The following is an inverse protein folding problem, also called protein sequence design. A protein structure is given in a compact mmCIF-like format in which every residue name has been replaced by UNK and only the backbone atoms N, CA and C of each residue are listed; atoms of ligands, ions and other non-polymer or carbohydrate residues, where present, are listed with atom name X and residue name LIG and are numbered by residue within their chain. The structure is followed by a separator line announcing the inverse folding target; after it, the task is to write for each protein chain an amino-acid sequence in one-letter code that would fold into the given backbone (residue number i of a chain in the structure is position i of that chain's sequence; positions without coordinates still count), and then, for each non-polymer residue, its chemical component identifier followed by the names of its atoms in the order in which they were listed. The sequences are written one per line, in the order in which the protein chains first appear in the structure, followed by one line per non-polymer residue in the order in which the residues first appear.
data_IF_789733585546
#
_entry.id   IF_789733585546
#
_cell.length_a   1.000
_cell.length_b   1.000
_cell.length_c   1.000
_cell.angle_alpha   90.00
_cell.angle_beta   90.00
_cell.angle_gamma   90.00
#
_symmetry.space_group_name_H-M   'P 1'
#
loop_
_entity.id
_entity.type
_entity.pdbx_description
1 polymer ?
#
# COMPACT_ATOMS: atom_id res chain seq x y z
N UNK A 1 9.06 -12.12 78.16
CA UNK A 1 9.55 -13.13 77.17
C UNK A 1 8.73 -13.88 75.97
N UNK A 2 8.64 -13.26 75.03
CA UNK A 2 7.76 -14.44 73.81
C UNK A 2 7.26 -13.36 73.10
N UNK A 3 7.32 -12.74 71.47
CA UNK A 3 7.71 -13.14 70.54
C UNK A 3 6.05 -13.04 69.95
N UNK A 4 6.54 -11.75 69.03
CA UNK A 4 6.20 -11.24 67.43
C UNK A 4 5.29 -12.43 66.50
N UNK A 5 4.45 -11.86 65.56
CA UNK A 5 4.51 -11.91 64.71
C UNK A 5 3.77 -10.81 63.53
N UNK A 6 3.72 -10.00 62.84
CA UNK A 6 3.27 -8.87 61.72
C UNK A 6 2.95 -9.74 60.83
N UNK A 7 1.74 -9.87 60.60
CA UNK A 7 0.98 -10.47 59.28
C UNK A 7 1.05 -9.22 57.85
N UNK A 8 1.90 -8.56 57.38
CA UNK A 8 1.47 -7.48 56.53
C UNK A 8 1.53 -8.42 55.10
N UNK A 9 0.18 -8.58 54.49
CA UNK A 9 -0.44 -9.29 53.31
C UNK A 9 0.07 -8.12 52.07
N UNK A 10 0.88 -8.74 51.55
CA UNK A 10 1.63 -7.65 50.45
C UNK A 10 1.08 -8.51 48.97
N UNK A 11 -0.17 -7.91 48.78
CA UNK A 11 -1.04 -7.28 47.79
C UNK A 11 0.25 -7.06 46.11
N UNK A 12 0.43 -8.11 45.31
CA UNK A 12 1.18 -7.68 44.47
C UNK A 12 -0.15 -7.33 43.26
N UNK A 13 -0.20 -6.44 43.44
CA UNK A 13 -0.73 -5.37 41.95
C UNK A 13 -0.34 -5.57 40.54
N UNK A 14 -0.77 -6.79 39.89
CA UNK A 14 -0.22 -7.18 38.68
C UNK A 14 -0.69 -5.43 37.97
N UNK A 15 0.23 -4.88 37.68
CA UNK A 15 0.32 -3.93 36.49
C UNK A 15 0.11 -4.88 35.00
N UNK A 16 -0.29 -4.86 34.23
CA UNK A 16 -0.58 -5.41 33.35
C UNK A 16 -0.21 -4.22 32.01
N UNK A 17 0.97 -4.45 31.57
CA UNK A 17 1.72 -3.57 30.55
C UNK A 17 0.18 -3.32 29.02
N UNK A 18 -0.78 -2.19 29.15
CA UNK A 18 -1.38 -2.01 28.14
C UNK A 18 -0.24 -1.67 26.97
N UNK A 19 -0.20 -2.76 25.85
CA UNK A 19 0.75 -2.39 24.62
C UNK A 19 -0.03 -1.37 23.98
N UNK A 20 0.55 -0.08 24.41
CA UNK A 20 -0.18 0.67 23.31
C UNK A 20 0.43 0.69 21.95
N UNK A 21 -1.11 -0.13 21.14
CA UNK A 21 -1.65 0.00 20.12
C UNK A 21 -1.58 1.34 19.44
N UNK A 22 -0.17 1.76 18.53
CA UNK A 22 -0.18 3.10 17.79
C UNK A 22 -1.57 3.29 17.16
N UNK A 23 -2.47 3.99 17.11
CA UNK A 23 -3.63 3.96 16.49
C UNK A 23 -3.59 3.73 14.86
N UNK A 24 -3.71 3.08 14.21
CA UNK A 24 -3.74 3.22 12.81
C UNK A 24 -4.19 4.26 12.67
N UNK A 25 -3.42 5.06 11.37
CA UNK A 25 -4.34 6.73 10.95
C UNK A 25 -5.38 6.04 10.20
N UNK A 26 -6.92 6.76 10.35
CA UNK A 26 -7.57 6.64 9.81
C UNK A 26 -7.73 7.66 8.52
N UNK A 27 -8.63 6.83 7.34
CA UNK A 27 -8.67 6.93 5.90
C UNK A 27 -9.99 7.99 6.23
N UNK A 28 -10.23 8.68 5.43
CA UNK A 28 -11.59 9.43 4.79
C UNK A 28 -11.15 10.11 3.45
N UNK A 29 -10.79 9.80 2.75
CA UNK A 29 -10.78 9.87 1.01
C UNK A 29 -9.34 9.23 0.12
N UNK A 30 -9.85 8.71 -0.78
CA UNK A 30 -8.10 7.82 -1.94
C UNK A 30 -8.87 8.94 -3.00
N UNK A 31 -8.19 9.26 -3.94
CA UNK A 31 -7.80 10.15 -4.89
C UNK A 31 -6.99 9.35 -5.79
N UNK A 32 -7.04 8.79 -7.46
CA UNK A 32 -5.87 8.38 -7.93
C UNK A 32 -6.81 9.18 -9.41
N UNK A 33 -5.80 10.21 -9.98
CA UNK A 33 -5.57 10.37 -11.04
C UNK A 33 -4.41 9.77 -12.11
N UNK A 34 -4.40 9.73 -13.37
CA UNK A 34 -3.89 9.52 -14.63
C UNK A 34 -3.88 10.00 -15.71
N UNK A 35 -2.79 10.75 -16.16
CA UNK A 35 -3.14 10.84 -17.67
C UNK A 35 -2.74 9.79 -19.02
N UNK A 36 -3.39 8.65 -18.68
CA UNK A 36 -3.23 7.88 -19.86
C UNK A 36 -3.10 8.39 -21.28
N UNK A 37 -3.62 9.52 -22.00
CA UNK A 37 -3.50 9.61 -23.05
C UNK A 37 -2.26 10.17 -23.80
N UNK A 38 -1.52 10.41 -22.58
CA UNK A 38 -0.27 10.25 -23.26
C UNK A 38 1.06 9.22 -23.58
N UNK A 39 0.21 7.85 -23.07
CA UNK A 39 1.28 6.38 -23.31
C UNK A 39 0.83 6.50 -24.83
N UNK A 40 1.38 6.30 -25.45
CA UNK A 40 1.67 6.36 -26.73
C UNK A 40 1.87 4.32 -27.68
N UNK A 41 1.87 3.59 -26.45
CA UNK A 41 1.98 2.12 -26.82
C UNK A 41 0.49 1.92 -26.71
N UNK A 42 0.17 1.25 -27.27
CA UNK A 42 -1.19 0.32 -27.70
C UNK A 42 -1.68 -0.33 -27.11
N UNK A 43 -0.86 -1.50 -26.64
CA UNK A 43 -1.04 -2.64 -25.80
C UNK A 43 -0.65 -1.89 -24.48
N UNK A 44 0.09 -1.27 -24.26
CA UNK A 44 0.12 -0.73 -22.74
C UNK A 44 -0.83 -0.11 -22.65
N UNK A 45 -1.53 1.32 -23.33
CA UNK A 45 -2.61 1.58 -23.02
C UNK A 45 -3.69 0.95 -22.40
N UNK A 46 -4.08 -0.09 -23.32
CA UNK A 46 -5.18 -1.37 -23.20
C UNK A 46 -5.00 -1.72 -21.68
N UNK A 47 -3.56 -2.34 -21.46
CA UNK A 47 -3.30 -2.87 -20.02
C UNK A 47 -3.70 -1.75 -18.74
N UNK A 48 -3.45 -0.40 -19.36
CA UNK A 48 -3.23 0.10 -17.83
C UNK A 48 -4.86 0.53 -17.95
N UNK A 49 -5.57 0.83 -19.03
CA UNK A 49 -6.98 1.80 -19.10
C UNK A 49 -7.43 1.80 -17.77
N UNK A 50 -7.86 0.72 -16.77
CA UNK A 50 -8.44 1.08 -15.76
C UNK A 50 -7.42 1.24 -13.97
N UNK A 51 -6.43 1.24 -14.58
CA UNK A 51 -5.00 1.75 -13.22
C UNK A 51 -5.83 2.64 -12.39
N UNK A 52 -5.98 3.73 -12.99
CA UNK A 52 -6.59 4.41 -11.54
C UNK A 52 -8.03 4.35 -10.38
N UNK A 53 -8.59 3.35 -11.45
CA UNK A 53 -9.89 2.69 -10.73
C UNK A 53 -9.74 1.66 -9.39
N UNK A 54 -9.04 1.14 -10.32
CA UNK A 54 -8.08 -0.34 -9.91
C UNK A 54 -7.43 -0.24 -8.49
N UNK A 55 -6.49 0.50 -8.38
CA UNK A 55 -5.56 0.85 -8.04
C UNK A 55 -6.63 1.49 -7.05
N UNK A 56 -7.78 2.28 -7.27
CA UNK A 56 -8.09 3.38 -5.66
C UNK A 56 -8.80 1.77 -4.93
N UNK A 57 -9.54 1.20 -5.54
CA UNK A 57 -10.33 -0.13 -4.88
C UNK A 57 -9.59 -0.79 -4.41
N UNK A 58 -8.18 -1.24 -5.00
CA UNK A 58 -6.93 -2.10 -4.45
C UNK A 58 -6.63 -1.58 -2.93
N UNK A 59 -6.11 0.05 -2.73
CA UNK A 59 -5.93 0.58 -1.82
C UNK A 59 -6.91 0.70 -0.74
N UNK A 60 -8.39 0.97 -1.43
CA UNK A 60 -9.41 0.76 -0.33
C UNK A 60 -9.70 -0.58 0.48
N UNK A 61 -9.11 -1.77 -0.34
CA UNK A 61 -9.40 -3.09 0.27
C UNK A 61 -8.35 -3.53 1.20
N UNK A 62 -7.27 -3.08 1.12
CA UNK A 62 -6.07 -2.98 1.97
C UNK A 62 -6.22 -1.82 3.33
N UNK A 63 -6.93 -0.98 3.16
CA UNK A 63 -7.33 0.00 4.17
C UNK A 63 -8.41 -0.44 5.16
N UNK A 64 -9.24 -1.85 4.82
CA UNK A 64 -10.56 -1.52 5.16
C UNK A 64 -10.54 -1.25 6.51
N UNK A 65 -9.65 -1.95 7.34
CA UNK A 65 -9.79 -1.74 8.97
C UNK A 65 -9.71 0.01 9.33
N UNK A 66 -9.01 0.62 8.10
CA UNK A 66 -8.71 1.73 8.77
C UNK A 66 -9.57 3.02 8.31
N UNK A 67 -11.03 2.70 7.25
CA UNK A 67 -11.73 3.38 6.61
C UNK A 67 -12.49 4.39 8.14
N UNK A 68 -11.96 5.96 8.13
CA UNK A 68 -12.86 6.40 8.96
C UNK A 68 -14.13 6.84 8.48
N UNK A 69 -15.21 6.25 9.81
CA UNK A 69 -16.47 6.64 10.22
C UNK A 69 -17.31 7.67 9.19
N UNK A 70 -18.24 7.59 8.67
CA UNK A 70 -18.94 8.52 8.27
C UNK A 70 -18.66 9.71 8.59
N UNK A 71 -18.45 11.07 8.24
CA UNK A 71 -18.28 12.62 9.20
C UNK A 71 -17.08 12.74 9.86
N UNK A 72 -16.27 11.68 10.29
CA UNK A 72 -15.32 11.82 10.63
C UNK A 72 -13.99 12.15 9.78
N UNK A 73 -13.02 13.00 10.43
CA UNK A 73 -11.61 13.17 10.03
C UNK A 73 -10.72 12.35 9.71
N UNK A 74 -10.20 11.82 8.52
CA UNK A 74 -8.88 10.96 8.50
C UNK A 74 -8.10 11.52 7.65
N UNK A 75 -7.14 11.16 7.10
CA UNK A 75 -6.22 11.07 6.16
C UNK A 75 -6.93 11.35 4.87
N UNK A 76 -6.38 11.80 3.76
CA UNK A 76 -6.72 11.65 2.75
C UNK A 76 -5.35 11.44 1.63
N UNK A 77 -5.29 10.58 1.11
CA UNK A 77 -4.91 9.57 0.06
C UNK A 77 -4.86 10.11 -1.63
N UNK A 78 -3.56 11.16 -1.85
CA UNK A 78 -3.93 11.52 -3.57
C UNK A 78 -2.78 10.75 -4.42
N UNK A 79 -3.08 9.97 -5.09
CA UNK A 79 -2.15 9.36 -5.82
C UNK A 79 -2.75 10.11 -7.57
N UNK A 80 -0.99 10.66 -8.08
CA UNK A 80 -0.97 10.96 -9.55
C UNK A 80 0.21 10.16 -10.02
N UNK A 81 -0.56 9.14 -10.94
CA UNK A 81 0.52 8.31 -11.88
C UNK A 81 1.37 9.50 -13.33
N UNK A 82 2.29 9.15 -12.61
CA UNK A 82 3.34 9.72 -14.04
C UNK A 82 3.83 9.73 -15.29
N UNK A 83 3.94 7.95 -15.00
CA UNK A 83 4.29 7.01 -15.86
C UNK A 83 3.40 5.53 -15.89
N UNK A 84 3.66 4.91 -16.69
CA UNK A 84 3.75 3.55 -17.00
C UNK A 84 4.22 2.98 -17.97
N UNK A 85 5.08 1.97 -17.60
CA UNK A 85 5.79 1.37 -19.16
C UNK A 85 5.20 -0.20 -18.93
N UNK A 86 5.36 -0.64 -19.78
CA UNK A 86 5.13 -2.13 -20.20
C UNK A 86 6.06 -2.78 -21.24
N UNK A 87 6.87 -3.54 -20.54
CA UNK A 87 8.05 -4.73 -21.57
C UNK A 87 7.24 -5.27 -22.38
N UNK A 88 7.89 -5.78 -23.63
CA UNK A 88 7.62 -6.01 -25.21
C UNK A 88 7.60 -7.80 -24.49
N UNK A 89 8.33 -7.87 -23.37
CA UNK A 89 8.61 -9.63 -23.35
C UNK A 89 8.91 -9.80 -21.96
N UNK A 90 9.28 -11.09 -21.36
CA UNK A 90 9.82 -11.14 -20.43
C UNK A 90 10.72 -12.32 -20.33
N UNK A 91 11.47 -12.42 -21.27
CA UNK A 91 12.53 -13.08 -21.35
C UNK A 91 13.93 -13.52 -20.49
N UNK A 92 14.07 -11.91 -20.05
CA UNK A 92 15.23 -11.99 -18.86
C UNK A 92 14.90 -11.15 -17.67
N UNK A 93 15.42 -10.26 -16.68
CA UNK A 93 15.62 -9.72 -15.45
C UNK A 93 15.49 -8.25 -16.14
N UNK A 94 16.26 -7.79 -17.25
CA UNK A 94 16.53 -6.34 -17.33
C UNK A 94 14.90 -6.15 -18.44
N UNK A 95 14.50 -6.86 -18.77
CA UNK A 95 12.93 -7.37 -19.64
C UNK A 95 11.72 -7.05 -18.61
N UNK A 96 12.01 -7.66 -17.40
CA UNK A 96 11.30 -7.30 -16.18
C UNK A 96 11.22 -5.86 -15.53
N UNK A 97 12.00 -5.29 -15.54
CA UNK A 97 12.40 -4.00 -15.01
C UNK A 97 11.66 -3.10 -16.36
N UNK A 98 11.33 -2.60 -17.46
CA UNK A 98 10.65 -2.16 -18.06
C UNK A 98 9.29 -2.48 -17.77
N UNK A 99 8.85 -3.22 -17.58
CA UNK A 99 7.11 -2.71 -16.62
C UNK A 99 7.71 -2.05 -15.50
N UNK A 100 6.54 -0.91 -15.07
CA UNK A 100 6.80 0.18 -14.12
C UNK A 100 5.33 0.80 -14.10
N UNK A 101 5.06 1.03 -12.68
CA UNK A 101 4.29 2.02 -12.46
C UNK A 101 5.04 3.22 -11.30
N UNK A 102 4.99 4.85 -12.00
CA UNK A 102 5.23 5.58 -11.42
C UNK A 102 4.30 6.54 -11.37
N UNK A 103 4.58 7.45 -9.58
CA UNK A 103 3.51 8.35 -9.95
C UNK A 103 3.91 9.19 -8.04
N UNK A 104 3.24 10.23 -7.83
CA UNK A 104 3.62 10.98 -6.40
C UNK A 104 2.84 10.67 -6.11
N UNK A 105 2.68 10.54 -4.81
CA UNK A 105 1.64 10.16 -3.18
C UNK A 105 1.73 11.16 -2.28
N UNK A 106 0.28 11.83 -2.71
CA UNK A 106 0.67 12.66 -1.14
C UNK A 106 -0.57 12.24 -0.04
N UNK A 107 -0.13 12.59 1.41
CA UNK A 107 -0.92 11.89 3.14
C UNK A 107 -0.71 13.56 3.02
N UNK A 108 -2.21 13.59 3.32
CA UNK A 108 -2.48 14.72 4.09
C UNK A 108 -3.08 14.13 5.19
N UNK A 109 -2.66 14.62 6.21
CA UNK A 109 -2.88 14.38 7.92
C UNK A 109 -3.96 15.00 8.59
N UNK A 110 -5.06 14.95 9.21
CA UNK A 110 -5.86 15.85 10.13
C UNK A 110 -5.11 16.66 11.33
N UNK A 111 -4.68 18.02 11.72
CA UNK A 111 -3.77 18.45 12.45
C UNK A 111 -2.01 18.58 12.05
N UNK A 112 -1.61 17.91 10.80
CA UNK A 112 -0.54 18.43 10.42
C UNK A 112 -0.24 19.28 9.98
N UNK A 113 0.73 19.93 10.04
CA UNK A 113 1.22 21.37 9.47
C UNK A 113 1.82 21.12 8.19
N UNK A 114 2.29 20.08 7.68
CA UNK A 114 2.85 19.27 6.15
C UNK A 114 2.56 18.70 5.87
N UNK A 115 2.09 18.28 4.58
CA UNK A 115 1.06 16.87 3.43
C UNK A 115 3.01 16.18 3.43
N UNK A 116 2.75 14.66 3.90
CA UNK A 116 4.03 13.67 3.50
C UNK A 116 3.41 13.10 1.96
N UNK A 117 4.65 13.49 1.32
CA UNK A 117 4.82 14.05 -0.34
C UNK A 117 5.85 12.83 -0.62
N UNK A 118 5.79 11.84 -1.47
CA UNK A 118 6.85 11.15 -1.88
C UNK A 118 6.78 10.70 -3.39
N UNK A 119 7.86 10.60 -4.27
CA UNK A 119 7.46 9.95 -5.72
C UNK A 119 7.53 8.28 -5.41
N UNK A 120 6.90 7.28 -5.87
CA UNK A 120 6.90 5.90 -5.80
C UNK A 120 7.01 5.03 -7.20
N UNK A 121 7.56 4.18 -7.32
CA UNK A 121 7.98 3.57 -8.39
C UNK A 121 8.44 2.08 -8.26
N UNK A 122 7.27 1.21 -8.78
CA UNK A 122 7.07 -0.19 -8.71
C UNK A 122 7.44 -0.80 -10.18
N UNK A 123 8.31 -1.51 -9.86
CA UNK A 123 8.22 -2.91 -11.06
C UNK A 123 8.09 -3.81 -11.48
N UNK A 124 7.76 -4.87 -11.90
CA UNK A 124 7.34 -6.15 -12.50
C UNK A 124 8.57 -7.13 -11.12
N UNK A 125 9.78 -6.71 -10.93
CA UNK A 125 10.36 -7.96 -10.05
C UNK A 125 9.90 -7.06 -8.36
N UNK A 126 9.45 -6.35 -7.95
CA UNK A 126 9.09 -6.06 -6.79
C UNK A 126 7.45 -6.34 -6.79
N UNK A 127 6.71 -6.63 -7.58
CA UNK A 127 5.26 -7.11 -7.68
C UNK A 127 5.25 -8.37 -7.94
N UNK A 128 6.88 -8.92 -7.96
CA UNK A 128 6.66 -10.95 -8.21
C UNK A 128 6.63 -11.42 -7.17
N UNK A 129 6.62 -10.47 -5.70
CA UNK A 129 6.38 -11.11 -4.12
C UNK A 129 5.21 -11.47 -4.18
N UNK A 130 3.95 -10.88 -4.61
CA UNK A 130 2.49 -11.22 -4.59
C UNK A 130 1.74 -11.98 -5.90
N UNK A 131 2.70 -12.61 -6.12
CA UNK A 131 2.64 -13.67 -7.09
C UNK A 131 2.08 -15.54 -6.29
N UNK A 132 1.36 -16.11 -6.59
CA UNK A 132 1.39 -17.30 -5.66
C UNK A 132 2.63 -18.03 -5.81
N UNK A 133 2.90 -19.06 -4.68
CA UNK A 133 4.21 -18.91 -4.46
C UNK A 133 4.91 -20.49 -5.52
N UNK A 134 4.36 -20.91 -6.38
CA UNK A 134 4.44 -21.52 -7.73
C UNK A 134 4.39 -21.32 -8.93
N UNK A 135 3.87 -19.49 -8.81
CA UNK A 135 3.96 -18.90 -9.97
C UNK A 135 5.43 -18.57 -10.40
N UNK A 136 5.69 -18.02 -11.86
CA UNK A 136 6.77 -17.44 -12.24
C UNK A 136 6.76 -16.73 -13.28
N UNK A 137 7.05 -15.55 -12.74
CA UNK A 137 6.63 -13.95 -13.22
C UNK A 137 7.61 -14.27 -14.89
N UNK A 138 8.30 -15.10 -14.97
CA UNK A 138 9.29 -15.19 -16.34
C UNK A 138 8.19 -15.61 -17.20
N UNK A 139 7.34 -16.70 -17.01
CA UNK A 139 6.53 -17.35 -17.73
C UNK A 139 4.73 -16.84 -18.26
N UNK A 140 4.90 -15.63 -17.30
CA UNK A 140 3.86 -14.84 -17.59
C UNK A 140 4.01 -13.75 -18.36
N UNK A 141 2.63 -13.60 -19.27
CA UNK A 141 2.83 -12.49 -20.21
C UNK A 141 2.85 -11.37 -19.54
N UNK A 142 3.67 -9.83 -19.79
CA UNK A 142 3.20 -9.07 -19.48
C UNK A 142 1.77 -8.19 -19.38
N UNK A 143 1.09 -8.53 -20.50
CA UNK A 143 -0.31 -7.96 -20.74
C UNK A 143 -1.43 -9.02 -19.91
N UNK A 144 -0.95 -10.05 -19.17
CA UNK A 144 -1.64 -11.08 -17.96
C UNK A 144 -2.76 -10.64 -17.33
N UNK A 145 -3.38 -10.83 -16.74
CA UNK A 145 -4.56 -10.55 -15.32
C UNK A 145 -3.54 -10.18 -14.30
N UNK A 146 -2.60 -11.57 -14.22
CA UNK A 146 -2.21 -11.70 -13.08
C UNK A 146 -0.74 -10.94 -12.45
N UNK A 147 -0.07 -10.77 -13.97
CA UNK A 147 0.85 -9.32 -14.13
C UNK A 147 0.35 -8.95 -13.31
N UNK A 148 -0.69 -7.74 -14.24
CA UNK A 148 -1.54 -6.84 -13.82
C UNK A 148 -1.81 -6.56 -12.13
N UNK A 149 -2.56 -7.27 -11.17
CA UNK A 149 -2.89 -6.88 -10.36
C UNK A 149 -1.26 -6.98 -9.44
N UNK A 150 -0.50 -8.09 -9.51
CA UNK A 150 0.68 -8.02 -8.68
C UNK A 150 1.24 -6.61 -9.02
N UNK A 151 1.28 -6.07 -10.14
CA UNK A 151 1.96 -4.72 -10.02
C UNK A 151 0.83 -3.28 -9.28
N UNK A 152 -0.55 -3.41 -9.65
CA UNK A 152 -1.34 -2.64 -8.84
C UNK A 152 -1.51 -3.28 -7.27
N UNK A 153 -0.99 -4.22 -6.24
CA UNK A 153 -1.26 -4.43 -5.55
C UNK A 153 0.29 -4.23 -4.56
N UNK A 154 0.98 -4.09 -5.54
CA UNK A 154 2.40 -3.93 -5.19
C UNK A 154 2.81 -2.55 -5.04
N UNK A 155 2.03 -1.25 -5.75
CA UNK A 155 1.85 -0.48 -5.94
C UNK A 155 0.97 0.03 -4.49
N UNK A 156 0.25 -0.29 -4.54
CA UNK A 156 -1.19 -0.29 -3.04
C UNK A 156 -0.28 -0.56 -1.57
N UNK A 157 0.56 -1.81 -2.07
CA UNK A 157 1.15 -2.06 -0.73
C UNK A 157 2.17 -1.36 -0.02
N UNK A 158 2.76 -0.85 -0.91
CA UNK A 158 3.17 0.43 -0.73
C UNK A 158 3.78 2.06 0.04
N UNK A 159 2.16 1.53 -0.32
CA UNK A 159 1.26 3.15 0.46
C UNK A 159 0.21 2.85 1.77
N UNK A 160 0.21 1.53 1.51
CA UNK A 160 -0.64 1.19 3.13
C UNK A 160 0.64 0.56 4.18
N UNK A 161 1.26 0.42 3.51
CA UNK A 161 2.37 0.07 4.35
C UNK A 161 2.90 1.46 5.35
N UNK A 162 2.70 2.73 5.00
CA UNK A 162 2.96 3.77 5.09
C UNK A 162 1.68 4.67 6.40
N UNK A 163 0.72 3.81 6.03
CA UNK A 163 -0.53 4.17 6.61
C UNK A 163 -0.89 3.64 8.47
N UNK A 164 0.37 2.84 8.36
CA UNK A 164 0.66 1.60 9.99
C UNK A 164 1.41 2.06 10.71
#
# INVERSE_FOLDING_TARGET
MKSFLRTTALAALLSLPLAATAAETAVSDISVEADLNSIQNATAANVWANLPADLKSTLAVQLADQIAPEGEEGAQIMIDITSVELASSFENVADLADSRIAGDVIIERPGDQYDEAYSLTVNAEQAAVLLPADADIMLLAPGSMEFYNAMVGAFANNIAEKMQ
#
